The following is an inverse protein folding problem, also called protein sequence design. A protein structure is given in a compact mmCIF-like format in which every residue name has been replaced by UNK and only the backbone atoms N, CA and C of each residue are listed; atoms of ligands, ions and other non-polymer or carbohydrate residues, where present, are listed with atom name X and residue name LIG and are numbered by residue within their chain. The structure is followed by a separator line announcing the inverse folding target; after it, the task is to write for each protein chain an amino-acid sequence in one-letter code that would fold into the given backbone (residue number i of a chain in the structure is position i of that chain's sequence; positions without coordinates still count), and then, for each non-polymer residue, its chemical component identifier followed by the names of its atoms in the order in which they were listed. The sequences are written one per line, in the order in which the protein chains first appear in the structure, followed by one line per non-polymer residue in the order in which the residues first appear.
data_IF_167746574301
#
_entry.id   IF_167746574301
#
_cell.length_a   1.000
_cell.length_b   1.000
_cell.length_c   1.000
_cell.angle_alpha   90.00
_cell.angle_beta   90.00
_cell.angle_gamma   90.00
#
_symmetry.space_group_name_H-M   'P 1'
#
loop_
_entity.id
_entity.type
_entity.pdbx_description
1 polymer ?
#
# COMPACT_ATOMS: atom_id res chain seq x y z
N UNK A 1 -62.13 22.57 89.92
CA UNK A 1 -63.12 20.96 89.34
C UNK A 1 -63.99 20.60 90.65
N UNK A 2 -63.26 19.94 91.52
CA UNK A 2 -64.01 18.78 92.73
C UNK A 2 -65.17 19.87 93.44
N UNK A 3 -65.37 20.71 94.09
CA UNK A 3 -66.00 21.74 94.56
C UNK A 3 -67.25 21.64 94.11
N UNK A 4 -67.85 21.86 92.61
CA UNK A 4 -68.86 22.50 92.23
C UNK A 4 -69.26 20.83 92.17
N UNK A 5 -68.64 19.86 91.44
CA UNK A 5 -69.27 18.65 91.65
C UNK A 5 -69.67 17.66 92.66
N UNK A 6 -68.55 18.18 93.69
CA UNK A 6 -68.96 17.81 94.99
C UNK A 6 -70.36 18.22 95.14
N UNK A 7 -70.19 19.67 95.28
CA UNK A 7 -71.92 20.34 95.75
C UNK A 7 -73.38 19.59 95.04
N UNK A 8 -73.07 19.68 93.71
CA UNK A 8 -74.07 19.40 92.95
C UNK A 8 -74.51 17.84 93.33
N UNK A 9 -73.52 16.51 93.50
CA UNK A 9 -73.73 15.51 93.87
C UNK A 9 -74.22 15.75 95.15
N UNK A 10 -73.90 16.57 96.26
CA UNK A 10 -74.49 16.32 97.62
C UNK A 10 -75.57 16.94 97.26
N UNK A 11 -76.04 18.14 96.73
CA UNK A 11 -77.61 18.37 95.74
C UNK A 11 -78.54 17.42 95.56
N UNK A 12 -77.69 16.18 94.90
CA UNK A 12 -78.72 15.15 94.29
C UNK A 12 -78.72 14.08 94.99
N UNK A 13 -77.98 14.15 95.73
CA UNK A 13 -78.49 13.04 96.97
C UNK A 13 -79.41 13.52 97.92
N UNK A 14 -80.00 14.97 98.23
CA UNK A 14 -80.11 15.79 98.85
C UNK A 14 -81.65 15.62 98.33
N UNK A 15 -81.32 15.35 97.47
CA UNK A 15 -82.82 15.57 96.36
C UNK A 15 -83.43 14.51 96.04
N UNK A 16 -82.69 12.95 96.10
CA UNK A 16 -82.97 12.02 96.15
C UNK A 16 -83.20 10.91 97.38
N UNK A 17 -82.85 11.78 98.74
CA UNK A 17 -83.62 11.09 99.86
C UNK A 17 -84.92 12.04 100.40
N UNK A 18 -85.07 13.16 99.58
CA UNK A 18 -86.13 13.75 99.95
C UNK A 18 -87.45 13.13 100.54
N UNK A 19 -87.77 13.39 101.27
CA UNK A 19 -89.26 13.02 101.45
C UNK A 19 -90.44 13.27 100.79
N UNK A 20 -91.47 12.14 99.77
CA UNK A 20 -92.49 12.54 99.35
C UNK A 20 -93.96 13.38 99.80
N UNK A 21 -94.46 14.09 99.00
CA UNK A 21 -95.74 14.93 100.20
C UNK A 21 -96.38 13.76 99.36
N UNK A 22 -97.65 13.32 100.02
CA UNK A 22 -98.98 12.03 100.03
C UNK A 22 -99.74 13.08 98.84
N UNK A 23 -100.19 12.59 97.71
CA UNK A 23 -100.97 12.57 96.46
C UNK A 23 -100.59 14.06 95.69
N UNK A 24 -99.02 14.28 96.21
CA UNK A 24 -98.47 15.09 95.26
C UNK A 24 -97.35 14.77 94.17
N UNK A 25 -97.17 15.17 93.07
CA UNK A 25 -95.17 14.65 92.85
C UNK A 25 -94.44 16.00 93.19
N UNK A 26 -94.38 15.64 94.72
CA UNK A 26 -93.46 16.91 95.02
C UNK A 26 -92.70 16.27 96.44
N UNK A 27 -91.36 16.75 96.67
CA UNK A 27 -90.51 16.02 97.59
C UNK A 27 -90.26 17.43 98.66
N UNK A 28 -90.15 17.05 100.10
CA UNK A 28 -90.07 17.91 101.31
C UNK A 28 -88.05 17.73 101.03
N UNK A 29 -87.59 19.20 100.96
CA UNK A 29 -86.05 19.10 101.02
C UNK A 29 -86.18 20.34 102.04
N UNK A 30 -84.60 20.15 102.90
CA UNK A 30 -84.22 21.10 103.52
C UNK A 30 -83.83 22.55 102.79
N UNK A 31 -84.58 23.59 102.79
CA UNK A 31 -84.37 24.66 101.79
C UNK A 31 -83.16 25.40 102.26
N UNK A 32 -82.91 25.10 103.62
CA UNK A 32 -81.67 26.09 103.92
C UNK A 32 -80.25 25.56 103.49
N UNK A 33 -80.04 24.38 103.35
CA UNK A 33 -78.80 22.98 103.05
C UNK A 33 -78.60 22.96 101.52
N UNK A 34 -79.73 23.42 100.43
CA UNK A 34 -80.58 23.03 99.20
C UNK A 34 -79.38 24.93 98.26
N UNK A 35 -79.91 25.98 99.54
CA UNK A 35 -79.53 27.17 98.72
C UNK A 35 -78.24 27.53 98.98
N UNK A 36 -77.47 26.77 100.47
CA UNK A 36 -76.35 26.84 100.88
C UNK A 36 -75.10 26.28 99.60
N UNK A 37 -75.75 24.91 98.96
CA UNK A 37 -74.74 24.36 97.97
C UNK A 37 -75.02 24.83 96.43
N UNK A 38 -76.14 25.24 96.39
CA UNK A 38 -76.34 26.44 95.17
C UNK A 38 -75.59 27.10 95.31
N UNK A 39 -75.22 28.26 96.52
CA UNK A 39 -74.65 29.65 96.42
C UNK A 39 -72.97 29.22 96.55
N UNK A 40 -72.86 27.84 97.19
CA UNK A 40 -71.44 26.90 96.58
C UNK A 40 -71.23 26.76 95.08
N UNK A 41 -72.28 26.48 94.61
CA UNK A 41 -71.80 25.83 92.73
C UNK A 41 -71.60 27.23 92.24
N UNK A 42 -72.71 28.34 92.93
CA UNK A 42 -72.73 29.97 91.64
C UNK A 42 -71.13 30.44 92.15
N UNK A 43 -70.36 29.98 93.33
CA UNK A 43 -68.86 30.77 93.79
C UNK A 43 -68.39 30.02 92.78
N UNK A 44 -68.13 29.10 92.76
CA UNK A 44 -67.21 27.98 92.30
C UNK A 44 -67.24 27.62 90.54
N UNK A 45 -68.63 27.92 90.37
CA UNK A 45 -68.51 27.66 88.72
C UNK A 45 -67.90 28.98 88.08
N UNK A 46 -67.63 29.89 88.17
CA UNK A 46 -67.51 31.31 87.00
C UNK A 46 -65.83 30.72 87.21
N UNK A 47 -65.07 30.64 88.32
CA UNK A 47 -63.68 30.12 88.27
C UNK A 47 -63.29 28.81 87.44
N UNK A 48 -64.22 27.57 87.51
CA UNK A 48 -63.89 26.57 86.91
C UNK A 48 -64.02 26.85 85.21
N UNK A 49 -65.14 27.29 85.19
CA UNK A 49 -65.65 27.93 83.86
C UNK A 49 -64.26 28.82 83.26
N UNK A 50 -63.07 29.79 84.02
CA UNK A 50 -62.53 30.57 83.96
C UNK A 50 -61.27 29.51 83.55
N UNK A 51 -61.07 28.64 84.10
CA UNK A 51 -59.86 27.89 83.97
C UNK A 51 -59.90 26.56 82.86
N UNK A 52 -61.02 26.51 82.40
CA UNK A 52 -61.70 25.51 81.16
C UNK A 52 -61.53 26.39 79.90
N UNK A 53 -61.42 27.99 79.88
CA UNK A 53 -61.25 28.72 79.07
C UNK A 53 -59.43 29.15 78.81
N UNK A 54 -59.33 29.27 80.04
CA UNK A 54 -57.32 29.16 79.84
C UNK A 54 -57.07 28.38 79.03
N UNK A 55 -57.34 27.11 79.59
CA UNK A 55 -57.04 25.47 78.74
C UNK A 55 -57.21 25.41 77.68
N UNK A 56 -58.36 25.94 76.65
CA UNK A 56 -58.58 25.92 75.69
C UNK A 56 -58.27 27.35 75.03
N UNK A 57 -57.89 28.29 75.43
CA UNK A 57 -56.81 29.64 74.79
C UNK A 57 -55.50 28.81 75.04
N UNK A 58 -55.13 28.58 75.34
CA UNK A 58 -53.81 27.99 75.57
C UNK A 58 -53.49 26.90 74.43
N UNK A 59 -54.28 25.80 74.52
CA UNK A 59 -54.45 24.83 73.33
C UNK A 59 -54.44 25.17 72.39
N UNK A 60 -55.36 26.86 71.91
CA UNK A 60 -55.77 27.47 70.34
C UNK A 60 -54.29 28.23 70.27
N UNK A 61 -53.74 28.14 70.75
CA UNK A 61 -51.95 29.33 70.62
C UNK A 61 -50.86 27.83 70.79
N UNK A 62 -51.02 26.75 71.08
CA UNK A 62 -50.24 25.79 70.98
C UNK A 62 -50.38 25.13 69.23
N UNK A 63 -51.88 25.43 68.98
CA UNK A 63 -52.08 24.77 67.97
C UNK A 63 -51.45 25.96 66.49
N UNK A 64 -51.89 27.42 66.65
CA UNK A 64 -51.40 28.10 65.94
C UNK A 64 -49.77 28.56 66.18
N UNK A 65 -49.09 27.86 66.80
CA UNK A 65 -47.46 28.10 67.19
C UNK A 65 -47.01 26.63 66.56
N UNK A 66 -47.62 25.41 66.69
CA UNK A 66 -47.27 24.61 65.88
C UNK A 66 -47.43 24.35 64.33
N UNK A 67 -48.60 24.94 63.50
CA UNK A 67 -48.92 25.41 62.24
C UNK A 67 -47.48 26.18 61.97
N UNK A 68 -47.30 27.30 62.50
CA UNK A 68 -46.50 28.21 62.14
C UNK A 68 -44.92 27.75 61.90
N UNK A 69 -44.73 26.81 62.68
CA UNK A 69 -43.04 25.98 63.12
C UNK A 69 -43.18 24.75 61.60
N UNK A 70 -44.21 24.53 61.66
CA UNK A 70 -44.54 23.21 61.03
C UNK A 70 -44.56 23.91 59.31
N UNK A 71 -44.92 24.83 58.88
CA UNK A 71 -44.86 25.42 57.94
C UNK A 71 -43.76 26.45 57.19
N UNK A 72 -43.09 26.79 58.83
CA UNK A 72 -41.51 27.54 58.56
C UNK A 72 -40.64 26.21 58.30
N UNK A 73 -40.68 24.85 58.65
CA UNK A 73 -40.03 23.94 58.39
C UNK A 73 -39.75 23.78 56.95
N UNK A 74 -41.15 22.72 56.62
CA UNK A 74 -41.72 22.32 55.44
C UNK A 74 -41.11 23.61 54.33
N UNK A 75 -41.52 24.61 54.58
CA UNK A 75 -40.78 26.07 53.70
C UNK A 75 -39.22 25.88 53.57
N UNK A 76 -38.58 25.88 54.27
CA UNK A 76 -37.01 25.37 55.01
C UNK A 76 -36.78 24.36 54.25
N UNK A 77 -37.68 23.84 54.70
CA UNK A 77 -36.47 22.11 53.47
C UNK A 77 -36.82 22.07 52.42
N UNK A 78 -38.21 22.65 51.82
CA UNK A 78 -38.25 22.68 50.38
C UNK A 78 -37.31 23.93 49.53
N UNK A 79 -37.11 24.68 50.06
CA UNK A 79 -36.23 26.06 49.67
C UNK A 79 -34.59 25.58 49.51
N UNK A 80 -34.38 24.41 50.88
CA UNK A 80 -32.94 24.32 51.06
C UNK A 80 -32.47 22.73 49.75
N UNK A 81 -33.98 22.11 49.33
CA UNK A 81 -33.85 21.12 48.35
C UNK A 81 -33.89 21.40 46.92
N UNK A 82 -34.62 22.73 46.58
CA UNK A 82 -34.40 23.24 45.72
C UNK A 82 -33.31 23.79 45.10
N UNK A 83 -32.56 24.85 46.14
CA UNK A 83 -30.97 24.89 46.06
C UNK A 83 -30.16 23.62 45.98
N UNK A 84 -30.22 22.65 46.75
CA UNK A 84 -29.13 21.46 46.49
C UNK A 84 -29.62 20.88 45.08
N UNK A 85 -31.06 20.71 44.72
CA UNK A 85 -30.81 19.98 42.83
C UNK A 85 -30.58 21.18 42.00
N UNK A 86 -30.48 22.48 42.15
CA UNK A 86 -30.42 23.65 41.50
C UNK A 86 -28.73 23.16 41.41
N UNK A 87 -28.03 23.03 42.15
CA UNK A 87 -26.58 22.88 42.69
C UNK A 87 -26.22 21.87 41.69
N UNK A 88 -26.82 20.96 42.25
CA UNK A 88 -26.51 19.35 41.54
C UNK A 88 -26.62 19.44 40.12
N UNK A 89 -27.26 20.01 39.43
CA UNK A 89 -28.13 19.99 38.32
C UNK A 89 -27.23 20.74 37.43
N UNK A 90 -26.38 22.00 37.54
CA UNK A 90 -25.37 22.93 37.29
C UNK A 90 -23.98 22.23 37.36
N UNK A 91 -23.71 21.60 38.33
CA UNK A 91 -22.51 20.51 38.60
C UNK A 91 -22.69 19.53 37.69
N UNK A 92 -23.79 18.51 37.15
CA UNK A 92 -23.60 17.66 36.46
C UNK A 92 -23.61 18.87 34.87
N UNK A 93 -24.28 19.24 34.70
CA UNK A 93 -23.91 19.94 33.64
C UNK A 93 -22.70 20.41 32.92
N UNK A 94 -21.96 21.35 34.08
CA UNK A 94 -20.73 21.09 34.07
C UNK A 94 -19.54 20.22 33.46
N UNK A 95 -19.78 19.25 34.46
CA UNK A 95 -19.30 17.24 34.39
C UNK A 95 -19.33 17.17 33.11
N UNK A 96 -20.62 16.62 32.37
CA UNK A 96 -20.72 16.75 31.07
C UNK A 96 -20.48 17.31 30.09
N UNK A 97 -20.60 18.75 30.75
CA UNK A 97 -19.63 19.49 29.68
C UNK A 97 -18.23 19.67 29.51
N UNK A 98 -17.37 19.37 29.93
CA UNK A 98 -15.75 18.88 30.10
C UNK A 98 -15.48 17.58 29.85
N UNK A 99 -15.85 16.54 30.00
CA UNK A 99 -16.19 15.17 29.76
C UNK A 99 -16.34 15.20 28.22
N UNK A 100 -17.50 15.83 28.15
CA UNK A 100 -17.54 15.85 26.19
C UNK A 100 -16.07 16.67 25.23
N UNK A 101 -15.87 17.70 25.63
CA UNK A 101 -14.53 18.37 25.77
C UNK A 101 -13.56 18.04 25.62
N UNK A 102 -13.53 17.28 27.05
CA UNK A 102 -12.60 16.23 26.59
C UNK A 102 -12.17 15.03 25.95
N UNK A 103 -13.23 14.69 25.53
CA UNK A 103 -13.55 13.66 24.47
C UNK A 103 -13.35 13.99 23.20
N UNK A 104 -13.75 15.12 22.90
CA UNK A 104 -13.31 15.53 21.57
C UNK A 104 -11.51 15.48 21.23
N UNK A 105 -11.60 16.32 22.19
CA UNK A 105 -10.12 17.01 22.18
C UNK A 105 -9.26 14.89 22.17
N UNK A 106 -9.22 14.28 22.82
CA UNK A 106 -9.04 12.67 22.67
C UNK A 106 -9.20 12.27 21.27
N UNK A 107 -10.49 12.25 20.53
CA UNK A 107 -10.83 12.08 19.40
C UNK A 107 -10.07 12.78 18.29
N UNK A 108 -9.94 13.89 18.41
CA UNK A 108 -8.86 14.80 17.75
C UNK A 108 -7.09 14.45 17.77
N UNK A 109 -6.79 14.18 18.71
CA UNK A 109 -5.34 13.81 18.76
C UNK A 109 -4.98 12.39 18.47
N UNK A 110 -6.16 11.54 18.56
CA UNK A 110 -5.99 10.36 18.37
C UNK A 110 -6.15 10.26 16.47
N UNK A 111 -6.91 10.98 15.72
CA UNK A 111 -6.66 10.99 14.70
C UNK A 111 -5.83 11.38 13.83
N UNK A 112 -5.11 13.09 14.65
CA UNK A 112 -4.24 13.22 14.08
C UNK A 112 -3.02 12.40 14.29
N UNK A 113 -2.82 11.25 15.20
CA UNK A 113 -1.52 10.80 15.33
C UNK A 113 -1.38 9.43 14.76
N UNK A 114 -3.17 9.17 14.00
CA UNK A 114 -2.97 8.12 12.94
C UNK A 114 -2.62 8.45 11.79
N UNK A 115 -3.12 9.75 11.53
CA UNK A 115 -2.96 10.40 10.42
C UNK A 115 -1.79 10.72 10.31
N UNK A 116 -0.81 11.01 11.37
CA UNK A 116 0.54 10.93 10.69
C UNK A 116 1.30 9.27 10.54
N UNK A 117 0.76 8.59 11.23
CA UNK A 117 1.63 7.18 11.36
C UNK A 117 1.05 6.57 10.07
N UNK A 118 0.18 6.50 9.36
CA UNK A 118 -0.16 6.48 8.02
C UNK A 118 0.72 7.15 6.98
N UNK A 119 0.78 8.24 7.22
CA UNK A 119 1.69 9.36 6.78
C UNK A 119 3.17 9.35 6.31
N UNK A 120 3.31 8.68 7.63
CA UNK A 120 5.31 7.69 7.88
C UNK A 120 5.60 7.00 7.39
N UNK A 121 4.34 5.87 7.58
CA UNK A 121 4.25 4.78 6.66
C UNK A 121 4.05 4.69 5.12
N UNK A 122 3.82 5.53 4.57
CA UNK A 122 3.46 5.41 3.29
C UNK A 122 4.92 6.09 2.94
N UNK A 123 5.56 7.28 3.46
CA UNK A 123 6.77 7.68 2.74
C UNK A 123 7.78 6.61 2.96
N UNK A 124 7.97 5.88 3.71
CA UNK A 124 8.64 4.76 4.29
C UNK A 124 8.29 4.01 3.62
N UNK A 125 7.35 3.19 2.78
CA UNK A 125 6.89 1.90 1.70
C UNK A 125 7.83 2.55 0.57
N UNK A 126 7.10 3.68 0.38
CA UNK A 126 7.91 4.68 -1.02
C UNK A 126 9.45 4.86 -1.10
N UNK A 127 10.19 4.90 0.44
CA UNK A 127 11.29 4.58 0.38
C UNK A 127 12.19 3.35 0.24
N UNK A 128 11.45 2.72 0.62
CA UNK A 128 11.77 1.14 0.38
C UNK A 128 11.43 0.86 -0.92
N UNK A 129 10.82 0.72 -1.83
CA UNK A 129 9.91 0.78 -3.51
C UNK A 129 10.94 1.09 -4.11
N UNK A 130 11.50 2.42 -4.08
CA UNK A 130 12.34 3.28 -4.37
C UNK A 130 13.77 2.75 -4.42
N UNK A 131 14.42 2.19 -3.32
CA UNK A 131 16.03 1.07 -2.63
C UNK A 131 15.68 0.52 -3.77
N UNK A 132 14.69 -0.76 -3.30
CA UNK A 132 14.45 -2.14 -4.19
C UNK A 132 14.28 -2.31 -5.47
N UNK A 133 13.78 -1.02 -6.33
CA UNK A 133 13.59 -0.90 -7.47
C UNK A 133 15.01 -0.36 -8.15
N UNK A 134 16.09 0.41 -7.53
CA UNK A 134 17.67 0.65 -7.67
C UNK A 134 18.73 -0.29 -7.24
N UNK A 135 17.88 -1.15 -6.87
CA UNK A 135 19.12 -2.11 -6.11
C UNK A 135 18.91 -3.66 -7.30
N UNK A 136 17.34 -3.51 -7.76
CA UNK A 136 16.96 -4.42 -8.84
C UNK A 136 17.53 -4.00 -10.16
N UNK A 137 17.31 -2.88 -10.60
CA UNK A 137 18.53 -2.59 -11.86
C UNK A 137 19.23 -2.39 -12.13
N UNK A 138 20.02 -2.38 -10.93
CA UNK A 138 21.47 -2.22 -10.77
C UNK A 138 22.17 -4.27 -10.95
N UNK A 139 21.44 -4.80 -10.01
CA UNK A 139 21.40 -6.08 -10.09
C UNK A 139 20.93 -6.91 -11.58
N UNK A 140 20.19 -6.62 -11.91
CA UNK A 140 19.70 -7.13 -13.25
C UNK A 140 20.42 -6.54 -14.37
N UNK A 141 20.84 -5.22 -14.56
CA UNK A 141 22.11 -4.72 -15.33
C UNK A 141 23.41 -5.42 -15.38
N UNK A 142 23.84 -5.71 -13.83
CA UNK A 142 25.33 -6.34 -13.96
C UNK A 142 24.79 -7.75 -14.54
N UNK A 143 23.59 -8.48 -14.09
CA UNK A 143 23.75 -9.75 -15.02
C UNK A 143 23.35 -9.63 -16.00
N UNK A 144 22.93 -8.86 -17.14
CA UNK A 144 23.24 -8.52 -18.54
C UNK A 144 24.30 -8.46 -19.01
N UNK A 145 24.99 -6.92 -18.22
CA UNK A 145 26.73 -7.25 -18.54
C UNK A 145 27.22 -8.54 -19.02
N UNK A 146 27.25 -8.94 -17.40
CA UNK A 146 28.02 -9.76 -17.51
C UNK A 146 27.80 -10.96 -18.63
N UNK A 147 26.56 -11.31 -19.06
CA UNK A 147 25.97 -12.52 -20.05
C UNK A 147 25.94 -11.75 -21.03
N UNK A 148 26.34 -10.90 -21.39
CA UNK A 148 26.60 -9.98 -22.69
C UNK A 148 28.65 -10.48 -22.71
N UNK A 149 29.15 -10.07 -22.05
CA UNK A 149 30.59 -10.32 -21.84
C UNK A 149 30.90 -11.87 -22.13
N UNK A 150 30.48 -12.64 -21.51
CA UNK A 150 30.39 -14.26 -21.46
C UNK A 150 30.21 -14.45 -23.12
N UNK A 151 29.32 -14.15 -23.81
CA UNK A 151 28.56 -14.55 -25.25
C UNK A 151 29.59 -14.00 -26.08
N UNK A 152 29.99 -12.84 -25.65
CA UNK A 152 31.77 -12.19 -26.56
C UNK A 152 32.56 -13.12 -26.35
N UNK A 153 33.04 -13.26 -25.43
CA UNK A 153 34.21 -13.95 -24.82
C UNK A 153 34.08 -15.59 -25.47
N UNK A 154 32.91 -16.10 -25.29
CA UNK A 154 32.45 -17.49 -26.26
C UNK A 154 32.55 -17.47 -27.38
N UNK A 155 32.07 -15.97 -28.58
CA UNK A 155 32.33 -16.00 -29.96
C UNK A 155 33.44 -16.32 -29.85
N UNK A 156 34.74 -14.95 -29.16
CA UNK A 156 36.04 -15.23 -29.43
C UNK A 156 36.53 -16.36 -29.86
N UNK A 157 36.60 -16.92 -28.47
CA UNK A 157 36.81 -18.14 -28.39
C UNK A 157 36.34 -19.32 -29.37
N UNK A 158 35.03 -19.02 -29.61
CA UNK A 158 34.90 -20.44 -30.86
C UNK A 158 35.10 -20.03 -32.34
N UNK A 159 35.40 -18.57 -32.32
CA UNK A 159 35.96 -18.02 -33.78
C UNK A 159 37.36 -18.44 -34.09
N UNK A 160 38.50 -18.44 -32.69
CA UNK A 160 39.54 -18.95 -32.74
C UNK A 160 39.95 -20.22 -32.90
N UNK A 161 38.61 -21.23 -32.61
CA UNK A 161 39.08 -22.69 -32.26
C UNK A 161 38.91 -23.31 -33.76
N UNK A 162 37.80 -22.66 -34.10
CA UNK A 162 37.46 -22.54 -35.46
C UNK A 162 39.10 -22.64 -36.48
N UNK A 163 39.13 -20.80 -36.61
CA UNK A 163 40.41 -20.73 -37.33
C UNK A 163 41.53 -21.90 -37.16
N UNK A 164 41.77 -22.09 -35.62
CA UNK A 164 42.72 -22.89 -35.62
C UNK A 164 42.39 -24.88 -35.86
N UNK A 165 41.23 -25.12 -36.25
CA UNK A 165 40.61 -26.04 -36.78
C UNK A 165 41.33 -26.34 -38.32
N UNK A 166 40.78 -25.00 -39.05
CA UNK A 166 40.65 -25.00 -40.46
C UNK A 166 42.45 -25.34 -40.51
N UNK A 167 43.05 -24.16 -40.07
CA UNK A 167 44.43 -24.43 -40.04
C UNK A 167 44.98 -25.86 -39.99
N UNK A 168 44.74 -26.54 -38.74
CA UNK A 168 45.05 -27.84 -38.90
C UNK A 168 44.23 -29.12 -39.63
N UNK A 169 43.06 -28.35 -40.30
CA UNK A 169 42.84 -29.63 -41.26
C UNK A 169 43.41 -29.16 -42.49
N UNK A 170 43.53 -27.93 -43.11
CA UNK A 170 44.40 -27.85 -44.33
C UNK A 170 45.90 -28.47 -43.86
N UNK A 171 46.15 -28.77 -42.66
CA UNK A 171 47.91 -29.12 -42.61
C UNK A 171 48.00 -30.69 -43.33
N UNK A 172 46.68 -30.90 -42.18
CA UNK A 172 46.01 -32.77 -42.68
C UNK A 172 46.09 -33.09 -43.50
N UNK A 173 45.26 -32.58 -44.52
CA UNK A 173 45.07 -32.50 -45.82
C UNK A 173 46.61 -32.30 -46.82
N UNK A 174 47.05 -31.55 -46.79
CA UNK A 174 48.40 -31.21 -47.20
C UNK A 174 49.30 -32.13 -47.17
N UNK A 175 49.72 -33.23 -45.99
CA UNK A 175 50.37 -34.36 -45.52
C UNK A 175 49.89 -35.44 -45.96
N UNK A 176 48.65 -35.70 -46.91
CA UNK A 176 48.34 -36.92 -46.91
C UNK A 176 48.87 -37.15 -48.59
N UNK A 177 49.35 -38.73 -48.67
CA UNK A 177 50.04 -38.98 -49.41
C UNK A 177 48.96 -38.34 -50.76
N UNK A 178 47.89 -39.02 -51.00
CA UNK A 178 47.32 -38.83 -51.97
C UNK A 178 47.27 -36.66 -52.57
N UNK A 179 47.42 -36.11 -51.72
CA UNK A 179 47.67 -35.05 -51.69
C UNK A 179 49.39 -34.90 -52.30
N UNK A 180 50.21 -35.00 -51.84
CA UNK A 180 51.33 -35.27 -52.26
C UNK A 180 51.81 -35.47 -53.38
N UNK A 181 51.38 -36.51 -54.24
CA UNK A 181 51.13 -37.40 -54.85
C UNK A 181 50.24 -36.41 -56.16
N UNK A 182 49.08 -36.28 -55.82
CA UNK A 182 48.56 -35.48 -56.97
C UNK A 182 49.43 -34.06 -57.20
N UNK A 183 50.18 -33.11 -56.32
CA UNK A 183 51.13 -32.75 -56.62
C UNK A 183 51.97 -32.50 -57.30
N UNK A 184 52.76 -34.01 -57.21
CA UNK A 184 54.03 -34.46 -57.62
C UNK A 184 53.39 -34.64 -59.30
N UNK A 185 52.33 -35.14 -59.27
CA UNK A 185 52.07 -35.04 -60.70
C UNK A 185 51.38 -34.48 -61.53
N UNK A 186 50.75 -33.21 -61.16
CA UNK A 186 50.14 -31.84 -61.53
C UNK A 186 51.99 -31.04 -62.11
N UNK A 187 52.72 -31.43 -61.25
CA UNK A 187 54.19 -30.47 -61.38
C UNK A 187 54.70 -31.86 -62.75
N UNK A 188 54.92 -32.83 -62.74
CA UNK A 188 55.01 -33.76 -63.67
C UNK A 188 53.97 -33.27 -65.17
N UNK A 189 52.98 -32.82 -64.85
CA UNK A 189 52.68 -32.73 -66.14
C UNK A 189 52.43 -31.51 -66.65
N UNK A 190 52.53 -30.65 -65.69
CA UNK A 190 53.35 -28.85 -66.49
C UNK A 190 54.65 -29.04 -66.77
N UNK A 191 55.67 -29.57 -66.42
CA UNK A 191 56.78 -30.13 -67.02
C UNK A 191 56.77 -30.69 -68.29
N UNK A 192 56.49 -31.85 -68.40
CA UNK A 192 56.25 -32.56 -69.59
C UNK A 192 55.58 -31.67 -71.34
N UNK A 193 54.55 -31.02 -70.74
CA UNK A 193 53.54 -29.85 -71.02
C UNK A 193 54.86 -29.11 -71.97
N UNK A 194 55.52 -28.27 -71.25
CA UNK A 194 56.56 -27.00 -71.42
C UNK A 194 57.71 -27.93 -72.10
N UNK A 195 58.36 -29.24 -71.80
CA UNK A 195 59.04 -29.74 -72.56
C UNK A 195 58.55 -30.13 -73.94
N UNK A 196 57.20 -30.62 -74.14
CA UNK A 196 56.38 -30.86 -75.42
C UNK A 196 56.21 -29.40 -76.44
N UNK A 197 55.84 -28.35 -75.38
CA UNK A 197 56.21 -27.21 -76.17
C UNK A 197 57.37 -27.00 -76.60
N UNK A 198 58.39 -26.90 -75.72
CA UNK A 198 59.46 -26.58 -76.36
C UNK A 198 59.87 -27.89 -77.32
N UNK A 199 59.70 -28.60 -77.41
CA UNK A 199 60.36 -29.44 -78.43
C UNK A 199 59.47 -29.42 -79.94
N UNK A 200 58.31 -29.36 -80.09
CA UNK A 200 56.96 -28.68 -80.94
C UNK A 200 58.02 -27.11 -81.62
N UNK A 201 58.44 -26.69 -80.80
CA UNK A 201 58.81 -25.06 -81.40
C UNK A 201 60.16 -25.31 -81.96
N UNK A 202 60.85 -26.35 -81.31
CA UNK A 202 62.24 -26.48 -82.07
C UNK A 202 62.51 -27.38 -83.16
N UNK A 203 61.26 -28.70 -83.39
CA UNK A 203 60.75 -29.20 -84.63
C UNK A 203 60.22 -27.78 -85.72
N UNK A 204 58.98 -27.16 -85.45
CA UNK A 204 58.69 -25.99 -86.32
C UNK A 204 60.07 -25.34 -86.91
N UNK A 205 61.24 -25.25 -86.04
CA UNK A 205 62.23 -24.19 -86.58
C UNK A 205 62.86 -25.06 -87.63
N UNK A 206 63.52 -26.37 -87.16
CA UNK A 206 64.07 -27.20 -88.13
C UNK A 206 63.03 -27.54 -89.26
N UNK A 207 61.39 -27.56 -89.29
CA UNK A 207 60.97 -28.12 -90.59
C UNK A 207 61.04 -26.63 -91.33
N UNK A 208 60.87 -25.78 -90.74
CA UNK A 208 61.13 -24.10 -91.42
C UNK A 208 62.13 -24.38 -92.40
N UNK A 209 63.40 -24.45 -91.63
CA UNK A 209 64.97 -24.58 -91.85
C UNK A 209 65.03 -25.50 -93.17
N UNK A 210 64.45 -26.61 -92.92
CA UNK A 210 64.38 -27.57 -94.24
C UNK A 210 63.59 -27.48 -95.31
N UNK A 211 62.75 -26.60 -95.09
CA UNK A 211 61.98 -26.05 -96.07
C UNK A 211 62.73 -25.14 -96.80
N UNK A 212 62.97 -23.76 -96.12
CA UNK A 212 63.85 -22.90 -96.67
C UNK A 212 64.93 -23.62 -97.70
N UNK A 213 65.88 -24.82 -97.10
CA UNK A 213 66.70 -24.80 -98.00
C UNK A 213 66.44 -25.71 -99.48
N UNK A 214 65.15 -26.75 -98.91
CA UNK A 214 64.56 -27.26 -99.93
C UNK A 214 64.37 -26.23 -100.93
N UNK A 215 63.73 -25.20 -100.91
CA UNK A 215 63.36 -24.04 -101.89
C UNK A 215 64.74 -23.65 -102.18
N UNK A 216 65.56 -23.13 -101.48
CA UNK A 216 67.34 -22.68 -102.11
C UNK A 216 67.49 -23.42 -102.82
N UNK A 217 67.43 -24.93 -103.05
CA UNK A 217 67.73 -25.77 -103.73
C UNK A 217 67.13 -26.26 -105.22
N UNK A 218 65.67 -25.61 -104.91
CA UNK A 218 64.77 -25.37 -106.20
C UNK A 218 65.20 -24.27 -107.17
N UNK A 219 65.24 -23.20 -105.98
CA UNK A 219 65.56 -22.11 -107.20
C UNK A 219 67.36 -22.00 -107.44
N UNK A 220 67.79 -22.55 -107.14
CA UNK A 220 69.31 -23.12 -107.40
C UNK A 220 69.48 -23.80 -108.71
N UNK A 221 68.45 -24.80 -108.77
CA UNK A 221 68.29 -25.96 -110.07
C UNK A 221 67.44 -24.85 -111.11
N UNK A 222 66.51 -23.80 -110.22
CA UNK A 222 65.90 -23.08 -111.42
C UNK A 222 67.06 -22.05 -112.15
N UNK A 223 67.35 -21.60 -111.35
CA UNK A 223 68.97 -20.46 -111.70
C UNK A 223 69.98 -21.14 -112.83
N UNK A 224 70.35 -22.44 -112.51
CA UNK A 224 71.01 -23.41 -113.44
C UNK A 224 70.32 -23.89 -114.85
N UNK A 225 69.03 -24.04 -114.24
CA UNK A 225 68.23 -23.66 -115.73
C UNK A 225 67.79 -22.90 -116.87
N UNK A 226 68.10 -22.00 -116.19
CA UNK A 226 68.07 -20.68 -116.57
C UNK A 226 69.37 -19.87 -117.52
N UNK A 227 70.41 -20.17 -116.76
CA UNK A 227 71.79 -20.41 -116.91
C UNK A 227 72.38 -21.20 -118.48
N UNK A 228 71.58 -22.31 -118.41
CA UNK A 228 71.70 -23.24 -119.35
C UNK A 228 70.90 -22.76 -120.60
N UNK A 229 69.73 -22.45 -120.34
CA UNK A 229 68.66 -21.85 -121.25
C UNK A 229 69.50 -20.66 -121.96
N UNK A 230 70.22 -19.44 -121.50
CA UNK A 230 71.15 -18.45 -121.30
C UNK A 230 72.04 -18.90 -122.66
N UNK A 231 72.82 -20.18 -121.78
CA UNK A 231 74.27 -20.37 -122.36
C UNK A 231 73.28 -21.03 -124.14
N UNK A 232 72.74 -21.73 -124.13
CA UNK A 232 72.02 -21.93 -125.39
C UNK A 232 71.41 -21.26 -125.88
N UNK A 233 71.14 -20.14 -125.57
CA UNK A 233 70.74 -18.61 -126.01
C UNK A 233 72.18 -17.88 -126.70
N UNK A 234 72.61 -18.08 -126.11
CA UNK A 234 74.57 -17.58 -126.67
C UNK A 234 75.58 -18.19 -127.65
N UNK A 235 74.50 -19.82 -127.53
CA UNK A 235 75.57 -20.66 -128.72
C UNK A 235 75.15 -20.70 -129.62
N UNK A 236 73.31 -20.30 -129.89
CA UNK A 236 72.66 -20.41 -130.96
C UNK A 236 72.87 -18.94 -131.56
N UNK A 237 73.21 -18.19 -130.77
CA UNK A 237 73.35 -16.71 -131.32
C UNK A 237 74.68 -15.98 -131.78
N UNK A 238 75.46 -17.33 -131.89
CA UNK A 238 76.81 -17.10 -133.20
C UNK A 238 77.25 -17.70 -133.81
N UNK A 239 76.92 -18.55 -134.96
CA UNK A 239 77.12 -18.58 -135.81
C UNK A 239 77.10 -19.52 -136.86
N UNK A 240 75.92 -18.61 -137.35
CA UNK A 240 75.27 -19.34 -139.16
C UNK A 240 75.53 -17.79 -140.16
N UNK A 241 76.22 -18.07 -140.94
CA UNK A 241 76.72 -16.91 -141.72
C UNK A 241 77.17 -15.59 -141.61
N UNK A 242 78.10 -15.14 -142.51
CA UNK A 242 78.25 -15.39 -144.17
C UNK A 242 79.36 -15.92 -144.83
N UNK A 243 78.61 -16.20 -145.69
CA UNK A 243 79.58 -16.43 -147.16
C UNK A 243 80.34 -15.35 -147.75
N UNK A 244 81.57 -15.25 -148.30
CA UNK A 244 81.82 -14.61 -149.39
C UNK A 244 83.65 -14.95 -150.02
N UNK A 245 84.17 -15.39 -150.88
CA UNK A 245 85.17 -15.39 -151.75
C UNK A 245 86.71 -14.89 -151.15
#
# INVERSE_FOLDING_TARGET
MYRVFEALDELGAIVEEARGVPMTAGCVVPRGDVLELIDDIKDAIPGELDDAQDVLDARDSLLREAKEHSESVISGANAEADSVLSHARAEADRLLADAKAQADRMVAEARQHSERMVTEAREEAARLAAAAKREYEASTGRAKAEADRLIENGNISYEKAIQEGIKEQQRLVSQTEIVATANAEATRLIDAAHAEADRLRGECDIYVDSKLAEFEEFLNGTLRSVGRGRHQLRTTAGTHDYVTR
#
